data_IF_059760948720
#
_entry.id   IF_059760948720
#
_cell.length_a   1.000
_cell.length_b   1.000
_cell.length_c   1.000
_cell.angle_alpha   90.00
_cell.angle_beta   90.00
_cell.angle_gamma   90.00
#
_symmetry.space_group_name_H-M   'P 1'
#
loop_
_entity.id
_entity.type
_entity.pdbx_description
1 polymer ?
#
# COMPACT_ATOMS: atom_id res chain seq x y z
N UNK A 1 -50.06 -10.86 49.29
CA UNK A 1 -48.66 -10.40 49.79
C UNK A 1 -48.38 -12.17 50.19
N UNK A 2 -47.16 -12.00 49.84
CA UNK A 2 -45.80 -11.95 48.84
C UNK A 2 -45.89 -13.27 48.39
N UNK A 3 -45.96 -13.37 47.13
CA UNK A 3 -44.78 -12.84 45.83
C UNK A 3 -43.03 -13.23 46.09
N UNK A 4 -42.99 -14.48 45.33
CA UNK A 4 -41.99 -14.97 44.48
C UNK A 4 -40.74 -14.93 44.87
N UNK A 5 -40.36 -16.57 44.47
CA UNK A 5 -39.18 -16.88 44.80
C UNK A 5 -38.44 -17.98 44.09
N UNK A 6 -39.13 -18.63 42.74
CA UNK A 6 -38.93 -19.25 41.69
C UNK A 6 -38.87 -18.74 40.55
N UNK A 7 -38.25 -17.43 39.83
CA UNK A 7 -37.83 -17.10 38.95
C UNK A 7 -36.51 -16.59 38.79
N UNK A 8 -35.32 -16.95 39.75
CA UNK A 8 -34.37 -16.42 39.54
C UNK A 8 -33.14 -17.28 39.16
N UNK A 9 -33.50 -18.37 38.97
CA UNK A 9 -32.63 -19.42 38.63
C UNK A 9 -32.64 -19.90 37.12
N UNK A 10 -33.38 -19.75 36.30
CA UNK A 10 -33.42 -19.76 34.80
C UNK A 10 -33.20 -19.03 34.37
N UNK A 11 -33.49 -17.42 34.48
CA UNK A 11 -32.48 -16.08 33.75
C UNK A 11 -31.39 -16.33 33.85
N UNK A 12 -30.41 -16.73 34.53
CA UNK A 12 -28.84 -17.27 34.77
C UNK A 12 -28.11 -18.17 33.52
N UNK A 13 -29.38 -19.00 32.87
CA UNK A 13 -29.21 -19.87 31.96
C UNK A 13 -29.05 -19.74 30.59
N UNK A 14 -29.76 -18.35 29.92
CA UNK A 14 -29.94 -18.02 29.17
C UNK A 14 -28.98 -16.82 29.02
N UNK A 15 -28.66 -16.28 29.83
CA UNK A 15 -27.19 -15.19 29.51
C UNK A 15 -26.35 -15.60 29.30
N UNK A 16 -25.71 -16.51 29.05
CA UNK A 16 -24.26 -17.63 28.52
C UNK A 16 -24.67 -17.85 26.95
N UNK A 17 -26.00 -17.74 26.10
CA UNK A 17 -25.86 -17.63 24.67
C UNK A 17 -25.57 -16.62 23.55
N UNK A 18 -25.20 -15.66 24.11
CA UNK A 18 -25.24 -14.19 23.47
C UNK A 18 -23.49 -13.87 23.61
N UNK A 19 -22.60 -14.67 23.85
CA UNK A 19 -21.34 -14.38 23.72
C UNK A 19 -20.96 -13.93 22.31
N UNK A 20 -21.11 -12.71 21.54
CA UNK A 20 -20.98 -12.78 20.20
C UNK A 20 -19.41 -13.56 19.45
N UNK A 21 -20.09 -13.85 18.53
CA UNK A 21 -18.49 -15.04 18.21
C UNK A 21 -17.30 -14.40 17.96
N UNK A 22 -16.46 -14.94 18.50
CA UNK A 22 -14.80 -14.37 18.49
C UNK A 22 -14.84 -13.84 17.48
N UNK A 23 -14.59 -12.38 17.31
CA UNK A 23 -14.16 -11.41 16.68
C UNK A 23 -12.96 -12.26 15.70
N UNK A 24 -13.20 -12.85 14.74
CA UNK A 24 -12.02 -12.77 13.66
C UNK A 24 -11.40 -11.46 13.97
N UNK A 25 -9.89 -11.61 14.54
CA UNK A 25 -9.06 -10.41 14.48
C UNK A 25 -8.81 -10.80 12.94
N UNK A 26 -9.43 -9.60 12.21
CA UNK A 26 -8.76 -9.55 10.95
C UNK A 26 -7.88 -8.52 11.27
N UNK A 27 -6.26 -9.25 11.94
CA UNK A 27 -5.59 -9.02 12.29
C UNK A 27 -4.73 -8.42 10.60
N UNK A 28 -5.66 -6.97 10.77
CA UNK A 28 -5.17 -6.01 9.07
C UNK A 28 -3.39 -5.07 9.66
N UNK A 29 -2.32 -6.33 8.50
CA UNK A 29 -1.13 -6.43 8.86
C UNK A 29 -0.74 -5.53 7.73
N UNK A 30 -1.86 -4.74 7.17
CA UNK A 30 -1.41 -3.70 5.60
C UNK A 30 -1.68 -2.33 6.40
N UNK A 31 -0.34 -1.87 5.72
CA UNK A 31 -0.72 -0.07 5.54
C UNK A 31 -1.51 0.52 4.87
N UNK A 32 -2.28 -0.67 3.76
CA UNK A 32 -2.39 -0.37 2.78
C UNK A 32 -4.33 -1.19 2.74
N UNK A 33 -4.99 -0.43 1.88
CA UNK A 33 -6.41 -1.00 1.25
C UNK A 33 -6.84 -1.14 -0.26
N UNK A 34 -6.47 -1.64 -1.13
CA UNK A 34 -6.08 -1.06 -2.42
C UNK A 34 -8.17 -1.37 -2.42
N UNK A 35 -8.17 -0.37 -3.44
CA UNK A 35 -9.28 -0.40 -4.47
C UNK A 35 -9.10 -0.45 -5.66
N UNK A 36 -9.84 -1.14 -6.91
CA UNK A 36 -9.43 -1.59 -8.31
C UNK A 36 -11.17 -1.41 -8.77
N UNK A 37 -11.84 -1.36 -9.26
CA UNK A 37 -12.83 -1.50 -10.45
C UNK A 37 -12.78 -2.77 -11.44
N UNK A 38 -11.59 -3.57 -11.63
CA UNK A 38 -11.24 -4.35 -12.88
C UNK A 38 -9.88 -5.11 -12.46
N UNK A 39 -10.17 -6.50 -12.04
CA UNK A 39 -8.76 -7.36 -12.01
C UNK A 39 -7.95 -7.38 -13.03
N UNK A 40 -8.31 -6.85 -13.93
CA UNK A 40 -7.05 -6.87 -15.52
C UNK A 40 -6.26 -5.30 -14.82
N UNK A 41 -6.87 -4.02 -15.04
CA UNK A 41 -6.44 -3.08 -14.37
C UNK A 41 -5.28 -3.41 -12.99
N UNK A 42 -5.64 -4.36 -12.21
CA UNK A 42 -4.95 -5.16 -10.70
C UNK A 42 -3.55 -5.33 -11.46
N UNK A 43 -4.15 -6.10 -12.11
CA UNK A 43 -2.95 -7.27 -12.93
C UNK A 43 -2.36 -6.06 -13.26
N UNK A 44 -2.05 -5.54 -14.70
CA UNK A 44 -1.67 -4.43 -15.16
C UNK A 44 -0.59 -3.54 -14.22
N UNK A 45 -1.46 -3.10 -13.46
CA UNK A 45 -0.63 -2.07 -12.40
C UNK A 45 0.57 -3.04 -11.21
N UNK A 46 0.08 -4.46 -11.04
CA UNK A 46 1.04 -5.42 -10.26
C UNK A 46 2.63 -5.72 -11.69
N UNK A 47 2.27 -5.86 -12.82
CA UNK A 47 2.95 -6.34 -13.79
C UNK A 47 4.27 -5.06 -13.85
N UNK A 48 3.38 -3.55 -13.38
CA UNK A 48 3.99 -2.38 -14.06
C UNK A 48 5.42 -2.18 -12.39
N UNK A 49 4.19 -2.63 -11.69
CA UNK A 49 4.74 -2.11 -10.26
C UNK A 49 6.08 -3.11 -10.40
N UNK A 50 7.21 -2.88 -10.57
CA UNK A 50 8.20 -3.64 -10.31
C UNK A 50 9.08 -3.08 -8.88
N UNK A 51 9.80 -4.00 -8.10
CA UNK A 51 10.58 -3.41 -7.19
C UNK A 51 12.36 -4.00 -7.72
N UNK A 52 12.80 -3.17 -7.00
CA UNK A 52 14.36 -3.56 -7.14
C UNK A 52 14.69 -4.82 -6.12
N UNK A 53 15.72 -5.23 -6.20
CA UNK A 53 16.22 -6.50 -5.50
C UNK A 53 16.02 -6.63 -3.30
N UNK A 54 16.22 -5.25 -3.17
CA UNK A 54 16.25 -4.98 -1.39
C UNK A 54 14.91 -4.65 -1.36
N UNK A 55 13.78 -4.38 -2.11
CA UNK A 55 12.02 -4.96 -1.78
C UNK A 55 11.71 -5.65 -2.05
N UNK A 56 12.28 -6.54 -3.10
CA UNK A 56 11.99 -8.13 -3.15
C UNK A 56 11.60 -8.84 -2.47
N UNK A 57 13.16 -8.91 -1.82
CA UNK A 57 13.98 -9.71 -0.34
C UNK A 57 12.89 -9.38 0.29
N UNK A 58 12.04 -8.31 1.28
CA UNK A 58 10.61 -7.79 1.83
C UNK A 58 9.51 -8.54 1.76
N UNK A 59 9.13 -9.05 0.04
CA UNK A 59 8.42 -9.45 -0.08
C UNK A 59 8.14 -10.93 -0.58
N UNK A 60 9.44 -11.49 -0.48
CA UNK A 60 9.41 -12.77 -0.31
C UNK A 60 9.37 -13.53 0.30
N UNK A 61 8.88 -12.99 1.73
CA UNK A 61 8.65 -13.68 3.18
C UNK A 61 7.63 -13.85 3.18
N UNK A 62 6.25 -13.87 2.29
CA UNK A 62 4.73 -14.44 2.05
C UNK A 62 4.74 -15.88 0.88
N UNK A 63 3.19 -16.50 1.29
CA UNK A 63 2.44 -17.32 0.59
C UNK A 63 1.20 -16.31 0.00
N UNK A 64 1.59 -16.00 -1.40
CA UNK A 64 0.47 -14.64 -2.16
C UNK A 64 -0.75 -15.72 -2.77
N UNK A 65 -2.01 -15.88 -2.24
CA UNK A 65 -2.66 -16.39 -3.09
C UNK A 65 -2.96 -15.44 -4.16
N UNK A 66 -3.17 -14.29 -4.12
CA UNK A 66 -4.03 -13.60 -5.47
C UNK A 66 -2.93 -12.04 -5.50
N UNK A 67 -3.38 -11.78 -6.49
CA UNK A 67 -2.57 -10.36 -6.91
C UNK A 67 -2.85 -9.19 -6.36
N UNK A 68 -3.68 -9.25 -5.00
CA UNK A 68 -4.47 -8.20 -4.30
C UNK A 68 -3.44 -8.23 -2.93
N UNK A 69 -2.85 -9.70 -2.68
CA UNK A 69 -1.95 -10.01 -1.42
C UNK A 69 -0.54 -9.59 -1.69
N UNK A 70 0.13 -9.96 -3.30
CA UNK A 70 1.41 -9.48 -3.91
C UNK A 70 1.42 -8.06 -3.83
N UNK A 71 0.47 -7.13 -4.29
CA UNK A 71 0.37 -5.60 -4.36
C UNK A 71 0.37 -5.09 -2.95
N UNK A 72 -0.65 -5.81 -2.34
CA UNK A 72 -0.59 -5.30 -0.43
C UNK A 72 0.80 -5.69 -0.37
N UNK A 73 1.88 -6.51 -0.77
CA UNK A 73 2.93 -6.54 0.29
C UNK A 73 4.09 -6.03 -0.28
N UNK A 74 3.73 -5.48 -1.80
CA UNK A 74 4.61 -4.50 -2.46
C UNK A 74 4.40 -3.14 -1.64
N UNK A 75 3.28 -2.69 -1.75
CA UNK A 75 3.06 -1.51 -0.87
C UNK A 75 3.77 -1.63 0.40
N UNK A 76 3.42 -2.74 1.44
CA UNK A 76 3.79 -2.21 2.84
C UNK A 76 5.57 -2.45 2.48
N UNK A 77 6.41 -3.12 2.00
CA UNK A 77 7.52 -2.95 1.61
C UNK A 77 8.15 -1.76 0.81
N UNK A 78 7.47 -0.96 0.15
CA UNK A 78 7.72 0.48 -0.02
C UNK A 78 7.23 1.84 0.88
N UNK A 79 6.76 1.01 1.96
CA UNK A 79 5.74 2.33 2.94
C UNK A 79 7.24 1.78 3.93
N UNK A 80 7.44 0.40 4.38
CA UNK A 80 8.46 0.89 5.52
C UNK A 80 10.10 1.21 4.95
N UNK A 81 10.13 0.62 3.55
CA UNK A 81 11.61 1.81 3.29
C UNK A 81 11.53 3.27 3.29
N UNK A 82 9.71 3.79 2.84
CA UNK A 82 9.96 5.05 2.89
C UNK A 82 10.06 5.63 3.98
N UNK A 83 9.08 4.55 5.31
CA UNK A 83 9.80 4.91 6.87
C UNK A 83 11.08 5.45 7.17
N UNK A 84 11.63 4.35 6.57
CA UNK A 84 13.33 4.37 7.03
C UNK A 84 13.74 6.06 5.98
N UNK A 85 13.64 5.88 5.09
CA UNK A 85 14.31 7.15 4.22
C UNK A 85 13.92 8.37 5.01
N UNK A 86 12.80 8.24 5.60
CA UNK A 86 12.14 10.12 6.00
C UNK A 86 12.57 9.60 7.70
N UNK A 87 13.28 8.80 8.17
CA UNK A 87 12.75 8.52 9.59
C UNK A 87 11.85 8.96 10.24
N UNK A 88 10.91 8.37 9.64
CA UNK A 88 9.45 8.95 10.06
C UNK A 88 8.65 7.43 10.41
N UNK A 89 8.45 7.58 11.73
CA UNK A 89 7.48 6.39 12.07
C UNK A 89 5.90 6.35 12.79
N UNK A 90 4.84 6.84 11.73
CA UNK A 90 3.92 7.17 12.44
C UNK A 90 3.19 6.04 12.86
N UNK A 91 2.25 6.22 14.36
CA UNK A 91 1.29 5.33 14.35
C UNK A 91 0.44 5.40 13.93
N UNK A 92 -0.18 3.91 13.20
CA UNK A 92 -1.27 3.67 12.95
C UNK A 92 -1.65 4.04 11.46
N UNK A 93 -0.12 3.99 10.96
CA UNK A 93 -0.41 4.60 9.13
C UNK A 93 -1.32 3.88 8.43
N UNK A 94 -2.21 4.34 7.69
CA UNK A 94 -3.36 3.31 6.74
C UNK A 94 -3.86 4.31 5.88
N UNK A 95 -3.27 3.64 4.69
CA UNK A 95 -3.56 4.28 3.14
C UNK A 95 -4.93 3.58 1.94
N UNK A 96 -5.52 4.32 2.03
CA UNK A 96 -6.25 4.07 0.78
C UNK A 96 -5.74 4.49 -0.29
N UNK A 97 -5.30 2.49 -1.47
CA UNK A 97 -5.09 3.24 -2.56
C UNK A 97 -6.05 2.83 -3.59
N UNK A 98 -6.80 3.80 -4.48
CA UNK A 98 -7.61 3.55 -5.28
C UNK A 98 -6.78 3.94 -7.00
N UNK A 99 -6.59 2.44 -7.82
CA UNK A 99 -6.22 2.30 -8.60
C UNK A 99 -7.25 2.50 -10.04
N UNK A 100 -6.99 3.40 -11.19
CA UNK A 100 -7.95 3.80 -11.96
C UNK A 100 -6.75 3.26 -13.40
N UNK A 101 -7.38 3.01 -14.11
CA UNK A 101 -6.63 2.85 -15.33
C UNK A 101 -5.81 3.47 -15.69
N UNK A 102 -6.24 5.01 -16.18
CA UNK A 102 -5.23 5.70 -17.00
C UNK A 102 -5.08 7.43 -16.27
N UNK A 103 -4.19 7.81 -16.58
CA UNK A 103 -3.66 9.14 -16.20
C UNK A 103 -5.18 10.50 -16.04
N UNK A 104 -5.94 9.79 -17.58
CA UNK A 104 -6.81 10.79 -17.79
C UNK A 104 -8.31 10.54 -16.41
N UNK A 105 -8.47 9.10 -16.03
CA UNK A 105 -9.20 9.10 -14.98
C UNK A 105 -8.55 9.56 -13.62
N UNK A 106 -7.50 9.18 -13.54
CA UNK A 106 -7.30 10.42 -12.27
C UNK A 106 -7.14 11.86 -12.18
N UNK A 107 -6.90 12.35 -13.53
CA UNK A 107 -7.26 13.90 -13.82
C UNK A 107 -8.27 14.02 -13.30
N UNK A 108 -9.54 12.93 -14.52
CA UNK A 108 -10.86 13.39 -14.21
C UNK A 108 -11.26 13.19 -12.74
N UNK A 109 -10.95 12.43 -11.88
CA UNK A 109 -11.38 12.29 -10.10
C UNK A 109 -10.62 13.29 -9.52
N UNK A 110 -9.78 13.45 -10.14
CA UNK A 110 -9.43 15.01 -9.62
C UNK A 110 -10.08 16.05 -9.84
N UNK A 111 -10.48 16.78 -11.15
CA UNK A 111 -11.02 17.46 -11.30
C UNK A 111 -12.44 17.52 -10.78
N UNK A 112 -13.30 16.37 -10.68
CA UNK A 112 -14.75 16.19 -9.97
C UNK A 112 -14.43 16.59 -8.50
N UNK A 113 -13.35 16.20 -7.95
CA UNK A 113 -13.02 16.28 -6.18
C UNK A 113 -12.94 18.12 -6.10
N UNK A 114 -12.28 18.45 -6.76
CA UNK A 114 -11.39 19.45 -6.38
C UNK A 114 -11.79 20.97 -7.24
N UNK A 115 -12.81 20.56 -8.37
CA UNK A 115 -12.86 21.60 -9.14
C UNK A 115 -11.90 22.24 -10.21
N UNK A 116 -10.97 21.43 -10.21
CA UNK A 116 -9.70 21.84 -10.48
C UNK A 116 -8.95 20.89 -11.42
N UNK A 117 -9.38 21.73 -13.15
CA UNK A 117 -8.53 20.66 -14.42
C UNK A 117 -7.24 20.69 -14.12
N UNK A 118 -6.31 19.60 -13.86
CA UNK A 118 -4.77 19.74 -13.77
C UNK A 118 -4.85 17.91 -14.03
N UNK A 119 -3.94 17.86 -14.95
CA UNK A 119 -3.09 16.85 -15.07
C UNK A 119 -2.34 16.04 -14.22
N UNK A 120 -2.82 15.40 -13.87
CA UNK A 120 -2.30 14.34 -12.98
C UNK A 120 -2.50 12.68 -13.17
N UNK A 121 -1.26 12.27 -12.89
CA UNK A 121 -0.98 10.54 -13.20
C UNK A 121 -1.27 10.36 -11.54
N UNK A 122 -1.21 10.64 -10.68
CA UNK A 122 -1.32 10.20 -9.31
C UNK A 122 -1.24 11.28 -8.61
N UNK A 123 -2.28 11.07 -7.16
CA UNK A 123 -2.01 12.53 -6.41
C UNK A 123 -2.54 11.97 -4.65
N UNK A 124 -2.22 11.90 -3.84
CA UNK A 124 -2.87 11.86 -2.39
C UNK A 124 -3.43 12.75 -2.17
N UNK A 125 -4.80 12.32 -1.54
CA UNK A 125 -5.46 13.18 -1.15
C UNK A 125 -5.90 13.22 0.55
N UNK A 126 -5.30 14.13 1.47
CA UNK A 126 -5.45 14.73 2.58
C UNK A 126 -6.80 14.35 2.96
N UNK A 127 -7.36 14.67 3.04
CA UNK A 127 -9.15 14.71 3.32
C UNK A 127 -9.64 13.21 3.49
N UNK A 128 -9.13 12.02 2.80
CA UNK A 128 -9.72 11.02 3.06
C UNK A 128 -8.25 9.74 2.94
N UNK A 129 -7.09 10.39 3.25
CA UNK A 129 -6.39 9.16 3.29
C UNK A 129 -6.17 8.15 2.14
N UNK A 130 -6.24 9.12 1.21
CA UNK A 130 -6.40 8.58 -0.39
C UNK A 130 -5.21 8.82 -1.25
N UNK A 131 -4.60 7.51 -1.65
CA UNK A 131 -3.84 7.67 -2.52
C UNK A 131 -4.83 7.22 -4.53
N UNK A 132 -4.57 7.96 -5.50
CA UNK A 132 -5.23 7.74 -6.45
C UNK A 132 -4.06 7.91 -7.21
N UNK A 133 -3.44 6.68 -7.82
CA UNK A 133 -2.79 6.40 -9.30
C UNK A 133 -3.68 5.44 -10.32
N UNK A 134 -3.00 5.97 -11.74
CA UNK A 134 -2.61 5.64 -12.85
C UNK A 134 -1.97 3.88 -13.19
N UNK A 135 -2.61 3.11 -13.24
CA UNK A 135 -2.55 1.88 -13.35
C UNK A 135 -1.38 2.02 -14.87
N UNK A 136 -1.85 2.64 -15.80
CA UNK A 136 -0.71 2.84 -17.09
C UNK A 136 0.55 3.66 -16.82
N UNK A 137 0.21 4.57 -15.94
CA UNK A 137 1.87 5.32 -16.01
C UNK A 137 2.61 4.78 -14.34
N UNK A 138 2.26 3.50 -13.78
CA UNK A 138 2.51 3.51 -12.76
C UNK A 138 4.55 2.86 -12.85
N UNK A 139 5.05 3.79 -11.17
CA UNK A 139 6.08 3.02 -11.82
C UNK A 139 6.70 3.09 -10.26
N UNK A 140 7.41 3.07 -9.53
CA UNK A 140 7.94 2.95 -8.08
C UNK A 140 8.09 4.33 -7.72
N UNK A 141 8.54 5.15 -8.23
CA UNK A 141 8.85 7.02 -8.05
C UNK A 141 7.46 7.10 -7.55
N UNK A 142 6.70 7.15 -8.74
CA UNK A 142 5.68 7.91 -8.58
C UNK A 142 5.18 7.13 -6.71
N UNK A 143 4.94 6.00 -7.06
CA UNK A 143 4.07 5.19 -5.96
C UNK A 143 5.04 5.65 -4.66
N UNK A 144 6.19 5.83 -4.36
CA UNK A 144 7.25 6.29 -3.50
C UNK A 144 6.57 8.12 -3.09
N UNK A 145 6.72 8.49 -3.98
CA UNK A 145 6.41 9.88 -3.94
C UNK A 145 5.10 10.40 -3.26
N UNK A 146 4.19 9.16 -3.53
CA UNK A 146 2.64 9.76 -2.62
C UNK A 146 2.29 9.06 -1.46
N UNK A 147 3.37 7.98 -1.22
CA UNK A 147 3.41 7.79 0.02
C UNK A 147 4.26 8.36 1.42
N UNK A 148 5.10 9.61 0.08
CA UNK A 148 6.09 10.10 1.16
C UNK A 148 5.32 11.45 1.76
N UNK A 149 4.43 11.39 1.29
CA UNK A 149 2.84 12.47 1.21
C UNK A 149 2.39 12.31 2.46
N UNK A 150 2.53 10.94 2.22
CA UNK A 150 0.87 10.31 3.54
C UNK A 150 2.00 9.90 4.65
N UNK A 151 2.98 9.58 4.51
CA UNK A 151 3.90 9.03 6.08
C UNK A 151 3.83 10.80 6.46
N UNK A 152 4.67 12.36 5.87
CA UNK A 152 4.59 13.35 6.43
C UNK A 152 3.43 13.69 7.05
N UNK A 153 2.34 13.11 6.87
CA UNK A 153 0.84 13.85 6.85
C UNK A 153 0.24 12.85 8.40
N UNK A 154 0.90 11.85 8.49
CA UNK A 154 0.80 10.97 9.08
C UNK A 154 1.40 11.08 10.65
N UNK A 155 2.72 11.47 10.23
CA UNK A 155 4.03 11.52 11.32
C UNK A 155 3.62 13.18 12.33
N UNK A 156 3.54 14.07 11.34
CA UNK A 156 3.27 15.66 11.83
C UNK A 156 1.99 15.72 12.50
N UNK A 157 1.68 16.17 13.66
CA UNK A 157 0.42 16.76 14.24
C UNK A 157 -0.20 18.11 13.45
N UNK A 158 0.84 19.00 13.02
CA UNK A 158 0.63 19.94 12.00
C UNK A 158 1.52 19.58 10.80
N UNK A 159 1.08 20.23 9.53
CA UNK A 159 1.38 19.67 8.19
C UNK A 159 2.80 20.66 7.90
N UNK A 160 3.90 20.25 7.43
CA UNK A 160 4.65 21.28 7.56
C UNK A 160 4.73 22.16 6.21
N UNK A 161 5.34 23.42 5.94
CA UNK A 161 4.74 24.14 4.47
C UNK A 161 5.22 23.34 3.58
N UNK A 162 4.46 23.41 2.46
CA UNK A 162 3.76 22.49 1.08
C UNK A 162 5.34 22.40 0.92
N UNK A 163 6.25 23.47 0.29
CA UNK A 163 7.85 23.08 -0.27
C UNK A 163 8.18 22.28 0.57
N UNK A 164 8.39 21.82 2.06
CA UNK A 164 9.34 21.28 2.37
C UNK A 164 8.36 19.55 2.06
N UNK A 165 7.14 19.52 2.72
CA UNK A 165 6.05 18.48 2.20
C UNK A 165 6.63 17.37 0.95
N UNK A 166 6.79 18.59 0.10
CA UNK A 166 7.19 17.93 -1.52
C UNK A 166 8.97 17.67 -1.31
N UNK A 167 9.68 18.46 -0.87
CA UNK A 167 11.01 18.02 -0.33
C UNK A 167 11.02 16.57 -0.09
N UNK A 168 10.10 16.27 0.99
CA UNK A 168 10.45 15.02 2.13
C UNK A 168 9.90 13.84 0.59
N UNK A 169 8.82 13.92 0.28
CA UNK A 169 8.11 13.27 -0.59
C UNK A 169 9.01 12.96 -1.82
N UNK A 170 9.59 14.20 -2.60
CA UNK A 170 10.64 13.51 -3.53
C UNK A 170 11.94 12.81 -2.53
N UNK A 171 12.40 12.98 -1.78
CA UNK A 171 13.53 12.42 -1.11
C UNK A 171 13.31 11.02 -0.66
N UNK A 172 11.93 10.44 -0.59
CA UNK A 172 11.60 9.11 -0.88
C UNK A 172 11.81 8.66 -2.36
N UNK A 173 11.25 9.09 -3.13
CA UNK A 173 11.19 9.27 -4.80
C UNK A 173 12.55 8.72 -5.69
N UNK A 174 13.27 9.78 -5.15
CA UNK A 174 14.70 9.95 -5.69
C UNK A 174 15.42 8.63 -4.87
N UNK A 175 15.35 8.37 -3.82
CA UNK A 175 15.91 7.35 -2.77
C UNK A 175 15.23 5.60 -3.73
N UNK A 176 14.43 5.61 -3.63
CA UNK A 176 13.69 4.63 -4.36
C UNK A 176 14.01 4.18 -5.94
N UNK A 177 13.86 5.65 -6.50
CA UNK A 177 14.25 5.01 -7.74
C UNK A 177 16.04 4.78 -8.39
N UNK A 178 16.94 5.79 -7.23
CA UNK A 178 18.14 5.65 -7.41
C UNK A 178 18.70 4.07 -7.41
N UNK A 179 18.15 3.24 -6.47
CA UNK A 179 18.25 2.18 -6.31
C UNK A 179 17.82 1.51 -7.38
N UNK A 180 16.84 1.30 -8.07
CA UNK A 180 16.79 0.98 -9.23
C UNK A 180 17.22 1.43 -10.31
N UNK A 181 17.75 2.03 -10.43
CA UNK A 181 19.21 3.02 -11.61
C UNK A 181 20.29 1.85 -11.44
N UNK A 182 20.54 1.94 -10.30
CA UNK A 182 21.90 0.79 -9.96
C UNK A 182 21.70 -0.44 -10.41
N UNK A 183 20.39 -1.03 -10.04
CA UNK A 183 20.20 -2.32 -10.36
C UNK A 183 20.04 -2.79 -11.71
N UNK A 184 19.57 -1.58 -12.43
CA UNK A 184 19.71 -1.88 -14.40
C UNK A 184 21.29 -1.31 -14.97
N UNK A 185 21.91 -1.09 -14.17
CA UNK A 185 23.09 -0.84 -14.21
C UNK A 185 23.62 -2.35 -14.16
N UNK A 186 23.80 -2.80 -13.09
CA UNK A 186 24.54 -4.16 -12.59
C UNK A 186 23.27 -5.25 -13.44
N UNK A 187 22.09 -5.44 -13.95
CA UNK A 187 21.96 -6.20 -14.69
C UNK A 187 22.69 -6.19 -16.01
N UNK A 188 23.42 -4.78 -16.45
CA UNK A 188 23.83 -4.71 -17.83
C UNK A 188 25.76 -5.44 -17.83
N UNK A 189 26.06 -5.45 -16.72
CA UNK A 189 27.06 -5.91 -16.14
C UNK A 189 27.07 -7.76 -16.13
N UNK A 190 26.72 -8.54 -16.37
CA UNK A 190 27.38 -9.74 -16.45
C UNK A 190 27.57 -10.07 -18.09
N UNK A 191 29.06 -10.18 -18.15
CA UNK A 191 29.74 -9.72 -19.14
C UNK A 191 30.23 -11.31 -19.23
N UNK A 192 29.52 -12.54 -18.84
CA UNK A 192 29.58 -14.09 -18.65
C UNK A 192 28.35 -14.41 -19.46
N UNK A 193 27.52 -13.17 -20.25
CA UNK A 193 26.36 -14.03 -21.07
C UNK A 193 25.33 -14.18 -20.51
N UNK A 194 25.22 -14.55 -19.14
CA UNK A 194 24.04 -15.69 -18.78
C UNK A 194 23.23 -14.70 -18.11
N UNK A 195 21.69 -14.60 -18.39
CA UNK A 195 20.29 -13.94 -17.77
C UNK A 195 20.28 -14.32 -16.81
N UNK A 196 20.52 -13.38 -15.21
CA UNK A 196 19.49 -13.42 -14.37
C UNK A 196 18.17 -12.94 -14.97
N UNK A 197 17.17 -13.77 -14.90
CA UNK A 197 15.36 -13.31 -15.38
C UNK A 197 15.04 -13.04 -13.95
N UNK A 198 13.93 -12.13 -13.87
CA UNK A 198 13.32 -11.06 -12.80
C UNK A 198 14.07 -11.61 -11.44
N UNK A 199 14.59 -10.74 -10.52
CA UNK A 199 14.75 -11.18 -9.15
C UNK A 199 13.51 -11.50 -8.47
N UNK A 200 12.58 -11.14 -8.43
CA UNK A 200 11.36 -11.53 -8.19
C UNK A 200 10.74 -12.68 -8.90
N UNK A 201 11.14 -13.26 -9.54
CA UNK A 201 10.80 -14.39 -11.11
C UNK A 201 11.98 -15.43 -10.70
N UNK A 202 13.00 -15.71 -10.19
CA UNK A 202 14.53 -16.49 -10.17
C UNK A 202 14.14 -17.65 -9.45
N UNK A 203 13.65 -17.53 -8.35
CA UNK A 203 13.42 -18.31 -7.12
C UNK A 203 12.15 -19.42 -7.67
N UNK A 204 12.30 -20.55 -7.38
CA UNK A 204 11.56 -21.57 -7.74
C UNK A 204 10.09 -21.27 -6.79
N UNK A 205 9.11 -21.26 -7.56
CA UNK A 205 7.82 -21.56 -6.63
C UNK A 205 7.69 -23.09 -6.02
N UNK A 206 7.33 -22.71 -4.70
CA UNK A 206 8.15 -24.27 -4.47
C UNK A 206 6.67 -25.13 -4.41
N UNK A 207 6.53 -25.78 -5.41
CA UNK A 207 5.92 -26.98 -5.70
C UNK A 207 5.79 -27.93 -4.63
N UNK A 208 4.38 -28.11 -3.91
CA UNK A 208 3.64 -28.65 -2.98
C UNK A 208 4.48 -29.90 -2.78
#
# INVERSE_FOLDING_TARGET
MKIYTVTLSVLLLLAGLFLPLQLYGHHTRGHVTLQCDSEQVLQDFNDRLQLGPRLCTMVEQKDYVTVEDELTAKFNAIIEQAKFVLNMYPKNLHVKVVILPTAQDCSAVFAKKYGQREKKIAYYSLSENTIYISASDTRIGVVAHELGHAIVDFYFAERPPYHIHELLAQSVEQHLESSEELIKAYRRIDENGAMLKNVCATYPRREE
#
